data_IF_196682766388
#
_entry.id   IF_196682766388
#
_cell.length_a   1.000
_cell.length_b   1.000
_cell.length_c   1.000
_cell.angle_alpha   90.00
_cell.angle_beta   90.00
_cell.angle_gamma   90.00
#
_symmetry.space_group_name_H-M   'P 1'
#
loop_
_entity.id
_entity.type
_entity.pdbx_description
1 polymer ?
#
# COMPACT_ATOMS: atom_id res chain seq x y z
N UNK A 1 19.05 -10.09 15.49
CA UNK A 1 18.28 -9.28 14.75
C UNK A 1 19.82 -9.31 13.54
N UNK A 2 19.40 -9.03 12.43
CA UNK A 2 20.48 -8.21 11.06
C UNK A 2 20.07 -6.54 11.11
N UNK A 3 21.18 -6.03 11.24
CA UNK A 3 21.03 -4.77 10.72
C UNK A 3 20.29 -4.19 9.50
N UNK A 4 19.10 -3.73 9.99
CA UNK A 4 18.65 -2.97 8.86
C UNK A 4 19.43 -2.18 8.43
N UNK A 5 19.62 -2.31 6.77
CA UNK A 5 19.92 -1.75 5.70
C UNK A 5 19.77 -0.34 5.19
N UNK A 6 20.14 0.72 5.07
CA UNK A 6 19.40 2.00 4.50
C UNK A 6 20.83 3.35 4.45
N UNK A 7 20.36 3.98 3.33
CA UNK A 7 21.06 4.85 3.18
C UNK A 7 21.10 6.39 4.12
N UNK A 8 22.53 6.89 4.52
CA UNK A 8 21.96 8.82 5.35
C UNK A 8 21.06 9.16 5.48
N UNK A 9 20.82 9.57 4.10
CA UNK A 9 19.47 10.28 3.48
C UNK A 9 17.55 9.70 3.59
N UNK A 10 17.99 8.32 3.48
CA UNK A 10 16.94 6.95 4.15
C UNK A 10 16.86 7.59 5.64
N UNK A 11 17.81 7.43 6.51
CA UNK A 11 17.58 7.41 8.17
C UNK A 11 17.47 8.79 8.17
N UNK A 12 18.05 9.78 7.61
CA UNK A 12 17.20 11.05 7.84
C UNK A 12 15.56 10.93 7.58
N UNK A 13 15.00 10.86 6.37
CA UNK A 13 14.17 10.58 5.92
C UNK A 13 12.99 9.91 7.19
N UNK A 14 13.60 8.71 8.08
CA UNK A 14 13.26 7.71 8.58
C UNK A 14 12.95 8.24 10.14
N UNK A 15 13.61 9.22 10.19
CA UNK A 15 13.87 10.13 11.38
C UNK A 15 12.91 11.36 11.17
N UNK A 16 12.19 11.31 10.60
CA UNK A 16 10.72 12.37 10.32
C UNK A 16 9.80 11.42 10.24
N UNK A 17 9.53 10.27 9.50
CA UNK A 17 8.54 9.48 9.64
C UNK A 17 7.76 9.43 10.74
N UNK A 18 6.27 9.95 10.24
CA UNK A 18 4.83 9.79 11.39
C UNK A 18 4.21 8.50 11.17
N UNK A 19 3.83 8.19 12.38
CA UNK A 19 2.70 6.83 11.82
C UNK A 19 1.28 7.29 12.43
N UNK A 20 0.44 6.92 11.59
CA UNK A 20 -0.72 6.53 11.90
C UNK A 20 -1.53 5.49 11.75
N UNK A 21 -1.21 5.28 13.57
CA UNK A 21 -2.04 3.70 13.89
C UNK A 21 -3.49 3.71 13.28
N UNK A 22 -3.89 2.02 12.95
CA UNK A 22 -5.24 2.08 12.73
C UNK A 22 -5.84 2.64 13.88
N UNK A 23 -7.74 3.08 13.45
CA UNK A 23 -8.22 3.34 13.94
C UNK A 23 -9.35 2.09 15.37
N UNK A 24 -8.11 0.46 15.27
CA UNK A 24 -8.79 -0.44 15.74
C UNK A 24 -10.10 -1.15 14.99
N UNK A 25 -10.03 -0.41 13.80
CA UNK A 25 -11.14 -1.14 13.28
C UNK A 25 -11.12 -2.64 13.27
N UNK A 26 -11.82 -3.74 13.41
CA UNK A 26 -11.58 -5.54 12.90
C UNK A 26 -11.28 -5.41 11.77
N UNK A 27 -10.26 -6.51 11.70
CA UNK A 27 -9.63 -6.99 9.98
C UNK A 27 -10.58 -8.46 10.10
N UNK A 28 -11.30 -8.38 8.81
CA UNK A 28 -12.11 -9.70 8.69
C UNK A 28 -11.43 -10.29 6.90
N UNK A 29 -9.83 -10.83 7.07
CA UNK A 29 -8.93 -11.99 5.89
C UNK A 29 -10.37 -12.05 5.07
N UNK A 30 -9.94 -12.57 4.08
CA UNK A 30 -10.70 -13.37 2.77
C UNK A 30 -12.00 -13.54 3.00
N UNK A 31 -13.13 -12.88 3.98
CA UNK A 31 -14.32 -12.26 3.81
C UNK A 31 -14.41 -11.68 3.10
N UNK A 32 -16.06 -11.86 2.70
CA UNK A 32 -16.87 -10.80 1.23
C UNK A 32 -17.21 -10.00 1.82
N UNK A 33 -17.05 -8.68 1.65
CA UNK A 33 -17.95 -7.66 2.09
C UNK A 33 -19.38 -7.93 2.01
N UNK A 34 -20.10 -7.60 3.08
CA UNK A 34 -21.92 -8.34 3.05
C UNK A 34 -22.74 -7.69 2.37
N UNK A 35 -23.47 -7.71 1.95
CA UNK A 35 -24.74 -7.10 0.85
C UNK A 35 -24.85 -5.66 1.67
N UNK A 36 -25.18 -4.59 1.20
CA UNK A 36 -25.67 -3.44 1.89
C UNK A 36 -24.34 -3.00 2.51
N UNK A 37 -23.06 -3.58 3.21
CA UNK A 37 -22.07 -2.77 3.70
C UNK A 37 -21.19 -1.88 2.53
N UNK A 38 -21.19 -0.96 2.51
CA UNK A 38 -20.78 0.02 1.56
C UNK A 38 -19.25 -0.01 1.39
N UNK A 39 -18.27 -0.38 0.12
CA UNK A 39 -17.12 -0.65 0.14
C UNK A 39 -16.55 1.56 -0.49
N UNK A 40 -15.72 1.64 0.70
CA UNK A 40 -15.83 3.32 0.60
C UNK A 40 -13.97 3.68 -0.06
N UNK A 41 -13.22 2.83 0.89
CA UNK A 41 -11.63 2.63 0.14
C UNK A 41 -11.47 1.33 -0.11
N UNK A 42 -9.89 1.38 -1.08
CA UNK A 42 -9.02 0.43 -1.54
C UNK A 42 -7.65 0.44 -1.19
N UNK A 43 -7.51 -0.02 -0.49
CA UNK A 43 -5.68 -0.02 -0.20
C UNK A 43 -4.82 -1.04 -0.79
N UNK A 44 -3.76 -1.01 -1.41
CA UNK A 44 -2.87 -1.89 -1.85
C UNK A 44 -1.60 -2.07 -1.19
N UNK A 45 -0.99 -3.95 -0.95
CA UNK A 45 0.08 -4.48 -0.87
C UNK A 45 0.71 -4.58 -1.67
N UNK A 46 1.24 -3.81 -2.47
CA UNK A 46 2.38 -3.78 -3.87
C UNK A 46 3.27 -3.74 -3.96
N UNK A 47 3.79 -5.28 -4.51
CA UNK A 47 4.76 -6.16 -4.27
C UNK A 47 5.73 -5.72 -5.58
N UNK A 48 7.06 -5.41 -5.05
CA UNK A 48 8.21 -5.97 -6.02
C UNK A 48 8.96 -7.19 -5.98
N UNK A 49 9.74 -7.93 -7.11
CA UNK A 49 9.77 -9.66 -7.21
C UNK A 49 10.25 -10.38 -5.88
N UNK A 50 11.69 -9.56 -5.08
CA UNK A 50 12.05 -9.54 -3.85
C UNK A 50 11.26 -9.74 -2.75
N UNK A 51 9.67 -9.42 -2.85
CA UNK A 51 9.23 -9.37 -1.75
C UNK A 51 9.12 -8.39 -1.00
N UNK A 52 9.79 -6.89 -1.54
CA UNK A 52 9.20 -5.52 -0.35
C UNK A 52 8.03 -5.00 -1.53
N UNK A 53 7.44 -4.07 -0.49
CA UNK A 53 6.32 -3.68 -0.95
C UNK A 53 6.33 -2.39 -0.79
N UNK A 54 6.04 -1.30 -2.07
CA UNK A 54 5.61 -0.16 -2.20
C UNK A 54 4.86 0.18 -0.38
N UNK A 55 5.52 1.62 0.13
CA UNK A 55 5.01 2.64 0.79
C UNK A 55 5.33 3.92 0.14
N UNK A 56 4.42 5.35 0.72
CA UNK A 56 4.62 6.27 0.25
C UNK A 56 4.71 7.27 1.98
N UNK A 57 6.04 8.23 1.13
CA UNK A 57 5.70 9.32 2.83
C UNK A 57 5.55 10.33 2.45
N UNK A 58 4.57 11.38 2.96
CA UNK A 58 3.91 12.35 2.58
C UNK A 58 5.29 13.55 3.12
N UNK A 59 5.61 13.98 2.39
CA UNK A 59 6.73 15.47 2.43
C UNK A 59 6.46 16.69 3.38
N UNK A 60 4.74 16.80 3.60
CA UNK A 60 4.28 17.53 4.31
C UNK A 60 4.34 17.39 5.58
N UNK A 61 4.19 16.21 5.66
CA UNK A 61 3.80 15.85 7.11
C UNK A 61 4.39 14.40 8.23
N UNK A 62 4.95 13.60 6.75
CA UNK A 62 6.13 12.66 7.26
C UNK A 62 5.09 11.18 7.40
N UNK A 63 3.72 11.06 7.28
CA UNK A 63 2.82 10.29 7.35
C UNK A 63 3.31 9.03 6.28
N UNK A 64 3.84 8.30 6.89
CA UNK A 64 3.38 6.97 5.82
C UNK A 64 2.41 6.00 5.37
N UNK A 65 1.59 6.01 4.23
CA UNK A 65 0.26 5.31 3.76
C UNK A 65 1.36 3.88 3.14
N UNK A 66 0.21 2.96 2.62
CA UNK A 66 0.25 2.43 1.40
C UNK A 66 -0.34 3.00 0.54
N UNK A 67 -0.09 2.75 -0.36
CA UNK A 67 -1.02 3.26 -1.92
C UNK A 67 -2.31 2.99 -1.82
N UNK A 68 -3.31 4.10 -2.12
CA UNK A 68 -5.05 3.83 -2.21
C UNK A 68 -5.62 4.79 -1.58
N UNK A 69 -6.52 4.84 -2.31
CA UNK A 69 -7.75 5.83 -1.60
C UNK A 69 -9.18 5.55 -1.47
N UNK A 70 -9.80 6.50 -2.03
CA UNK A 70 -11.34 6.57 -2.00
C UNK A 70 -11.63 5.78 -3.10
N UNK A 71 -12.96 4.93 -3.23
CA UNK A 71 -13.87 4.63 -4.50
C UNK A 71 -14.81 6.05 -4.52
N UNK A 72 -14.36 6.46 -6.38
CA UNK A 72 -14.74 7.27 -7.34
C UNK A 72 -15.93 6.92 -8.19
N UNK A 73 -16.77 7.49 -8.48
CA UNK A 73 -17.73 6.92 -9.85
C UNK A 73 -17.57 6.43 -10.62
N UNK A 74 -16.21 7.03 -11.28
CA UNK A 74 -15.86 6.13 -12.35
C UNK A 74 -15.20 4.69 -12.09
N UNK A 75 -15.02 4.24 -10.89
CA UNK A 75 -14.23 2.77 -10.57
C UNK A 75 -15.64 2.17 -10.56
N UNK A 76 -16.91 2.45 -11.06
CA UNK A 76 -17.88 1.36 -11.10
C UNK A 76 -18.36 0.61 -9.70
N UNK A 77 -17.61 0.69 -8.48
CA UNK A 77 -17.65 0.52 -7.38
C UNK A 77 -16.72 -0.87 -7.51
N UNK A 78 -15.67 -0.88 -8.45
CA UNK A 78 -15.06 -1.72 -8.25
C UNK A 78 -13.53 -1.33 -7.48
N UNK A 79 -13.38 -1.95 -6.42
CA UNK A 79 -12.21 -2.06 -5.43
C UNK A 79 -10.41 -1.81 -6.16
N UNK A 80 -10.78 -2.85 -7.19
CA UNK A 80 -9.76 -3.18 -8.19
C UNK A 80 -9.69 -2.09 -8.85
N UNK A 81 -10.12 -1.70 -9.47
CA UNK A 81 -10.26 -0.68 -10.73
C UNK A 81 -9.79 1.14 -9.63
N UNK A 82 -10.45 1.15 -8.51
CA UNK A 82 -10.04 2.25 -7.59
C UNK A 82 -8.61 1.83 -7.19
N UNK A 83 -7.96 0.95 -6.50
CA UNK A 83 -6.80 0.74 -6.47
C UNK A 83 -5.94 0.81 -7.46
N UNK A 84 -5.84 0.70 -9.18
CA UNK A 84 -5.48 1.06 -10.13
C UNK A 84 -4.66 2.34 -10.00
N UNK A 85 -6.20 3.43 -10.38
CA UNK A 85 -5.91 4.36 -10.62
C UNK A 85 -5.59 5.46 -9.22
N UNK A 86 -5.58 5.23 -8.23
CA UNK A 86 -5.08 5.33 -6.63
C UNK A 86 -3.38 4.99 -7.28
N UNK A 87 -3.20 4.15 -7.43
CA UNK A 87 -1.75 3.48 -7.28
C UNK A 87 -0.95 4.47 -8.50
N UNK A 88 -1.78 5.14 -9.21
CA UNK A 88 -1.27 5.69 -10.79
C UNK A 88 -1.20 7.19 -9.99
N UNK A 89 -2.26 7.52 -9.58
CA UNK A 89 -2.49 8.91 -8.96
C UNK A 89 -1.19 9.24 -7.91
N UNK A 90 -1.23 8.38 -6.66
CA UNK A 90 -0.33 8.58 -5.48
C UNK A 90 1.11 8.44 -5.68
N UNK A 91 1.51 7.19 -6.65
CA UNK A 91 2.65 7.05 -6.75
C UNK A 91 3.10 6.92 -7.92
N UNK A 92 2.22 7.14 -8.95
CA UNK A 92 2.49 6.97 -10.18
C UNK A 92 2.96 5.48 -10.49
N UNK A 93 2.07 4.51 -10.06
CA UNK A 93 2.80 2.94 -9.94
C UNK A 93 1.80 2.31 -10.97
N UNK A 94 2.42 1.73 -12.10
CA UNK A 94 1.72 0.88 -12.61
C UNK A 94 1.33 -0.48 -12.42
N UNK A 95 0.61 -1.04 -11.79
CA UNK A 95 0.26 -2.46 -11.21
C UNK A 95 -0.30 -3.59 -11.84
N UNK A 96 -0.16 -4.77 -11.52
CA UNK A 96 -0.72 -6.38 -12.32
C UNK A 96 -2.26 -6.13 -11.37
N UNK A 97 -2.84 -7.21 -12.06
CA UNK A 97 -4.23 -7.62 -11.27
C UNK A 97 -4.66 -8.02 -9.90
N UNK A 98 -4.87 -6.34 -9.45
CA UNK A 98 -5.88 -6.68 -7.98
C UNK A 98 -6.22 -7.96 -7.32
N UNK A 99 -5.73 -8.67 -5.91
CA UNK A 99 -6.01 -9.20 -5.74
C UNK A 99 -7.04 -9.28 -4.63
N UNK A 100 -8.27 -9.58 -3.99
CA UNK A 100 -8.53 -9.01 -2.67
C UNK A 100 -8.00 -10.46 -1.37
N UNK A 101 -7.65 -9.46 -0.43
CA UNK A 101 -7.65 -10.00 0.48
C UNK A 101 -8.36 -10.13 1.82
N UNK A 102 -9.33 -9.16 1.90
CA UNK A 102 -10.38 -8.78 3.06
C UNK A 102 -10.57 -7.04 3.47
N UNK A 103 -11.11 -7.04 4.26
CA UNK A 103 -11.48 -5.76 4.70
C UNK A 103 -11.51 -5.30 6.17
N UNK A 104 -11.53 -4.49 6.55
CA UNK A 104 -11.50 -3.34 7.34
C UNK A 104 -12.91 -2.89 7.73
N UNK A 105 -13.85 -3.53 8.31
CA UNK A 105 -14.82 -2.76 9.07
C UNK A 105 -14.69 -1.38 10.14
N UNK A 106 -15.36 -0.62 9.38
CA UNK A 106 -15.39 0.84 9.79
C UNK A 106 -16.60 1.52 10.59
N UNK A 107 -17.17 0.83 11.77
CA UNK A 107 -18.27 1.18 12.27
C UNK A 107 -18.33 2.27 12.52
N UNK A 108 -17.38 3.51 12.43
CA UNK A 108 -17.65 4.87 13.02
C UNK A 108 -17.75 5.46 11.25
N UNK A 109 -17.64 4.76 9.94
CA UNK A 109 -17.74 5.76 8.61
C UNK A 109 -17.36 6.89 8.95
N UNK A 110 -15.93 6.82 9.45
CA UNK A 110 -15.10 7.66 9.21
C UNK A 110 -14.50 8.54 7.92
N UNK A 111 -14.79 7.37 6.73
CA UNK A 111 -14.58 7.45 5.29
C UNK A 111 -15.90 7.66 4.36
N UNK A 112 -17.20 7.30 4.95
CA UNK A 112 -18.26 7.50 4.88
C UNK A 112 -19.56 8.48 5.30
N UNK A 113 -18.78 9.28 5.91
CA UNK A 113 -19.90 10.77 6.34
C UNK A 113 -20.74 10.25 7.58
N UNK A 114 -19.79 9.54 8.13
CA UNK A 114 -20.27 8.93 9.38
C UNK A 114 -21.20 7.67 9.69
N UNK A 115 -21.14 7.07 8.63
CA UNK A 115 -22.31 5.66 8.46
C UNK A 115 -21.24 4.53 8.21
N UNK A 116 -21.40 3.25 8.36
CA UNK A 116 -20.90 1.75 8.54
C UNK A 116 -19.91 2.01 7.15
N UNK A 117 -19.05 1.28 6.91
CA UNK A 117 -18.33 0.92 5.68
C UNK A 117 -17.46 -0.02 5.58
N UNK A 118 -17.31 -0.68 4.35
CA UNK A 118 -15.97 -1.58 4.42
C UNK A 118 -14.63 -0.87 3.84
N UNK A 119 -13.32 -1.18 3.81
CA UNK A 119 -12.14 -0.07 4.15
C UNK A 119 -11.06 -1.85 3.42
N UNK A 120 -11.37 -2.19 2.13
CA UNK A 120 -10.70 -3.15 0.83
C UNK A 120 -9.09 -3.07 1.37
N UNK A 121 -8.43 -4.48 1.43
CA UNK A 121 -7.40 -4.55 1.58
C UNK A 121 -6.92 -5.39 -0.04
N UNK A 122 -6.13 -5.27 -0.68
CA UNK A 122 -5.62 -6.05 -1.95
C UNK A 122 -4.43 -6.10 -2.46
N UNK A 123 -3.52 -6.88 -2.73
CA UNK A 123 -2.49 -7.70 -3.08
C UNK A 123 -2.06 -7.48 -4.98
N UNK A 124 -1.18 -6.80 -4.96
CA UNK A 124 -0.83 -6.78 -6.67
C UNK A 124 0.44 -6.69 -7.00
N UNK A 125 1.14 -6.85 -8.08
CA UNK A 125 2.47 -6.94 -8.34
C UNK A 125 2.71 -5.17 -8.40
N UNK A 126 4.02 -4.79 -7.98
CA UNK A 126 4.12 -3.51 -8.69
C UNK A 126 4.87 -3.69 -9.63
N UNK A 127 4.47 -3.13 -11.46
CA UNK A 127 4.72 -3.37 -12.66
C UNK A 127 6.13 -2.26 -12.78
N UNK A 128 5.64 -1.16 -13.08
CA UNK A 128 6.66 0.13 -12.68
C UNK A 128 6.10 1.21 -12.12
N UNK A 129 7.12 2.15 -12.04
CA UNK A 129 6.88 3.46 -11.50
C UNK A 129 7.57 4.52 -11.76
N UNK A 130 6.92 5.44 -12.58
CA UNK A 130 6.71 6.33 -13.65
C UNK A 130 7.47 7.84 -12.43
N UNK A 131 8.09 8.85 -13.42
CA UNK A 131 8.80 9.96 -12.44
C UNK A 131 7.69 10.26 -11.92
N UNK A 132 8.26 10.70 -11.02
CA UNK A 132 7.58 11.24 -9.51
C UNK A 132 7.32 13.06 -10.36
N UNK A 133 5.41 12.93 -9.79
CA UNK A 133 5.41 14.17 -10.08
C UNK A 133 5.20 15.26 -8.86
N UNK A 134 5.89 16.50 -8.47
CA UNK A 134 5.57 17.08 -7.78
C UNK A 134 4.18 17.65 -7.06
N UNK A 135 3.87 17.45 -5.81
CA UNK A 135 2.71 18.22 -5.36
C UNK A 135 2.43 19.57 -5.69
N UNK A 136 1.44 20.38 -6.29
CA UNK A 136 1.79 21.53 -7.21
C UNK A 136 1.51 22.79 -6.53
N UNK A 137 1.25 22.05 -4.95
CA UNK A 137 1.05 23.68 -3.82
C UNK A 137 2.12 23.74 -2.89
N UNK A 138 2.86 22.70 -2.79
CA UNK A 138 4.27 22.53 -2.04
C UNK A 138 5.41 22.37 -2.73
N UNK A 139 5.40 21.92 -4.35
CA UNK A 139 6.39 21.70 -4.86
C UNK A 139 7.24 20.39 -4.66
N UNK A 140 6.79 19.36 -3.46
CA UNK A 140 7.62 18.39 -2.73
C UNK A 140 6.70 16.99 -3.48
N UNK A 141 7.76 15.99 -3.68
CA UNK A 141 7.50 14.50 -3.80
C UNK A 141 7.07 13.38 -2.94
N UNK A 142 6.09 12.63 -3.08
CA UNK A 142 5.87 11.57 -2.20
C UNK A 142 7.25 10.91 -2.47
N UNK A 143 7.44 10.23 -1.21
CA UNK A 143 8.67 9.95 -1.01
C UNK A 143 8.23 8.12 -1.12
N UNK A 144 8.79 7.33 -2.22
CA UNK A 144 8.58 6.37 -2.19
C UNK A 144 9.04 5.04 -1.94
N UNK A 145 8.95 4.39 -1.10
CA UNK A 145 9.91 3.49 -0.37
C UNK A 145 10.02 1.98 -0.56
N UNK A 146 10.77 0.51 -0.84
CA UNK A 146 10.03 -0.41 -0.99
C UNK A 146 10.76 -1.20 0.50
N UNK A 147 9.96 -1.44 0.91
CA UNK A 147 10.08 -2.19 2.27
C UNK A 147 9.77 -3.85 3.00
N UNK A 148 10.11 -4.25 3.53
CA UNK A 148 9.80 -5.26 3.76
C UNK A 148 8.38 -5.22 4.50
N UNK A 149 7.70 -6.09 4.24
CA UNK A 149 6.31 -5.93 4.47
C UNK A 149 6.15 -6.04 6.33
N UNK A 150 6.77 -6.62 7.01
CA UNK A 150 7.02 -6.07 9.00
C UNK A 150 7.57 -4.99 9.13
N UNK A 151 8.30 -4.49 8.21
CA UNK A 151 8.76 -2.84 8.34
C UNK A 151 8.01 -1.85 8.03
N UNK A 152 7.22 -2.21 6.80
CA UNK A 152 5.90 -1.17 6.64
C UNK A 152 4.91 -0.97 7.89
N UNK A 153 4.37 -2.40 8.49
CA UNK A 153 3.62 -2.35 9.58
C UNK A 153 4.24 -1.10 10.42
N UNK A 154 5.59 -1.63 10.79
CA UNK A 154 6.22 -0.15 11.89
C UNK A 154 5.91 0.78 11.65
N UNK A 155 6.31 1.31 9.86
CA UNK A 155 6.07 2.67 9.60
C UNK A 155 4.62 3.00 9.78
N UNK A 156 4.05 2.21 9.22
CA UNK A 156 2.68 2.97 9.36
C UNK A 156 2.05 2.34 10.54
N UNK A 157 2.49 2.15 11.62
CA UNK A 157 1.90 2.19 13.09
C UNK A 157 0.91 1.16 13.63
N UNK A 158 0.54 0.60 12.71
CA UNK A 158 -0.29 -0.60 12.55
C UNK A 158 -0.82 -1.99 13.29
N UNK A 159 0.52 -1.96 14.13
CA UNK A 159 0.81 -3.38 15.40
C UNK A 159 0.47 -4.31 15.03
N UNK A 160 -0.35 -5.41 15.32
CA UNK A 160 -0.60 -6.36 15.54
C UNK A 160 -1.78 -7.00 14.41
N UNK A 161 -2.77 -5.71 14.90
CA UNK A 161 -3.45 -5.72 13.16
C UNK A 161 -2.92 -5.98 11.84
N UNK A 162 -1.85 -4.78 11.70
CA UNK A 162 -1.20 -4.36 10.54
C UNK A 162 -0.37 -6.07 10.49
N UNK A 163 0.07 -6.60 10.87
CA UNK A 163 0.76 -7.57 10.88
C UNK A 163 0.18 -8.47 10.09
N UNK A 164 -1.21 -8.71 10.83
CA UNK A 164 -2.19 -9.68 10.17
C UNK A 164 -2.55 -9.51 8.97
N UNK A 165 -2.75 -8.28 8.28
CA UNK A 165 -3.06 -7.86 7.05
C UNK A 165 -1.49 -7.87 5.87
N UNK A 166 -0.78 -8.02 6.84
CA UNK A 166 0.83 -7.89 5.98
C UNK A 166 0.45 -9.58 5.18
N UNK A 167 0.74 -10.30 6.68
CA UNK A 167 1.01 -12.33 6.11
C UNK A 167 -0.24 -12.51 5.22
N UNK A 168 -1.20 -12.03 4.97
CA UNK A 168 -2.09 -12.32 4.38
C UNK A 168 -2.25 -12.23 3.41
N UNK A 169 -1.47 -10.47 3.01
CA UNK A 169 -0.79 -10.31 1.57
C UNK A 169 0.59 -10.86 1.00
N UNK A 170 1.40 -11.36 1.93
CA UNK A 170 2.31 -12.42 1.64
C UNK A 170 2.07 -13.47 1.29
N UNK A 171 1.12 -14.22 1.65
CA UNK A 171 0.51 -15.18 1.46
C UNK A 171 -0.22 -15.02 0.08
N UNK A 172 -1.20 -14.36 -0.40
CA UNK A 172 -1.75 -14.55 -1.88
C UNK A 172 -0.36 -13.73 -2.52
N UNK A 173 0.48 -13.16 -2.22
CA UNK A 173 1.41 -12.66 -3.06
C UNK A 173 2.79 -14.02 -3.67
N UNK A 174 2.93 -14.78 -2.97
CA UNK A 174 3.71 -15.85 -2.94
C UNK A 174 2.67 -17.20 -3.73
N UNK A 175 1.68 -16.89 -3.09
CA UNK A 175 0.42 -17.69 -4.30
C UNK A 175 0.26 -17.50 -5.66
N UNK A 176 -0.06 -16.38 -5.65
CA UNK A 176 -0.43 -15.76 -7.14
C UNK A 176 0.52 -14.94 -7.70
N UNK A 177 1.57 -14.37 -7.10
CA UNK A 177 2.98 -12.98 -7.78
C UNK A 177 4.23 -14.54 -7.57
N UNK A 178 4.61 -15.34 -7.16
CA UNK A 178 5.94 -16.05 -7.47
C UNK A 178 6.82 -15.08 -6.51
N UNK A 179 6.58 -14.28 -5.67
CA UNK A 179 7.38 -13.66 -4.85
C UNK A 179 7.84 -14.71 -3.52
N UNK A 180 9.21 -14.27 -3.43
CA UNK A 180 9.75 -14.69 -1.55
C UNK A 180 8.96 -14.52 -0.60
N UNK A 181 8.44 -15.93 0.27
CA UNK A 181 7.91 -15.47 1.53
C UNK A 181 8.65 -14.62 2.56
N UNK A 182 9.83 -14.19 2.26
CA UNK A 182 10.63 -13.57 3.20
C UNK A 182 11.13 -12.47 2.39
N UNK A 183 11.10 -11.01 2.62
CA UNK A 183 11.45 -10.31 1.80
C UNK A 183 12.74 -9.65 2.64
N UNK A 184 14.41 -9.10 1.59
CA UNK A 184 15.15 -8.57 2.46
C UNK A 184 14.68 -7.35 3.39
N UNK A 185 14.91 -7.23 4.16
CA UNK A 185 15.30 -5.98 5.34
C UNK A 185 15.61 -4.42 5.06
N UNK A 186 16.38 -4.60 3.82
CA UNK A 186 16.88 -3.41 3.37
C UNK A 186 15.72 -2.49 2.84
N UNK A 187 15.69 -1.02 3.33
CA UNK A 187 14.70 -0.10 2.68
C UNK A 187 15.26 0.73 2.00
N UNK A 188 14.69 0.42 0.32
CA UNK A 188 15.40 1.52 -0.38
C UNK A 188 14.12 2.51 -0.78
N UNK A 189 13.92 3.42 -1.36
CA UNK A 189 13.89 4.59 -1.97
C UNK A 189 13.91 4.60 -3.49
N UNK A 190 12.75 4.67 -4.16
CA UNK A 190 12.88 4.42 -5.95
C UNK A 190 12.93 5.79 -6.54
N UNK A 191 14.16 6.20 -7.26
CA UNK A 191 14.31 6.87 -8.19
C UNK A 191 13.21 7.62 -7.91
N UNK A 192 13.60 8.78 -8.62
CA UNK A 192 12.63 9.92 -8.56
C UNK A 192 12.13 10.19 -10.48
N UNK A 193 13.01 10.19 -10.92
CA UNK A 193 12.89 9.75 -12.50
C UNK A 193 11.64 7.88 -13.33
N UNK A 194 11.74 7.85 -12.08
CA UNK A 194 10.86 6.06 -11.91
C UNK A 194 11.68 4.91 -12.03
N UNK A 195 11.07 3.63 -12.07
CA UNK A 195 11.96 2.65 -12.78
C UNK A 195 10.85 1.50 -13.06
N UNK A 196 11.24 0.49 -13.83
CA UNK A 196 10.97 -0.75 -13.66
C UNK A 196 10.94 -1.48 -12.78
N UNK A 197 10.23 -2.06 -12.27
CA UNK A 197 10.33 -3.18 -10.79
C UNK A 197 10.27 -4.45 -11.28
N UNK A 198 9.43 -4.76 -12.21
CA UNK A 198 9.03 -6.55 -12.31
C UNK A 198 9.07 -6.27 -14.04
N UNK A 199 10.13 -6.92 -14.51
CA UNK A 199 10.01 -7.22 -15.60
C UNK A 199 9.43 -8.32 -15.96
N UNK A 200 8.26 -8.06 -17.03
CA UNK A 200 7.28 -9.33 -17.40
C UNK A 200 6.28 -9.63 -17.27
N UNK A 201 5.12 -10.59 -17.37
CA UNK A 201 4.55 -10.49 -18.85
C UNK A 201 3.45 -10.31 -18.19
N UNK A 202 2.13 -9.58 -19.22
CA UNK A 202 0.68 -8.39 -18.76
C UNK A 202 0.29 -9.91 -18.68
N UNK A 203 -0.40 -10.46 -17.79
CA UNK A 203 -1.66 -11.36 -17.34
C UNK A 203 -3.09 -10.63 -18.11
N UNK A 204 -3.49 -11.44 -19.26
CA UNK A 204 -4.58 -10.95 -19.72
C UNK A 204 -6.01 -11.03 -18.64
#
# INVERSE_FOLDING_TARGET
MSRIEYSAEVAELLGRVRRRPTAGWPWRPGEQVPDGLPVKQSWGWLFAPDGRVLTLVNPRDGICSLPGGSLEPEDDGDPGAALVREAGEEAQAAIGRPYYLGYLYDRVGSANGGHECARVRMTAALRAVGPSVADPASGRHYRRLLVAPGLAVELLGWGEAGLRQARAAVATAVQRLGVPAAANEAIEELPVEGCEVFPGVEHP
#
